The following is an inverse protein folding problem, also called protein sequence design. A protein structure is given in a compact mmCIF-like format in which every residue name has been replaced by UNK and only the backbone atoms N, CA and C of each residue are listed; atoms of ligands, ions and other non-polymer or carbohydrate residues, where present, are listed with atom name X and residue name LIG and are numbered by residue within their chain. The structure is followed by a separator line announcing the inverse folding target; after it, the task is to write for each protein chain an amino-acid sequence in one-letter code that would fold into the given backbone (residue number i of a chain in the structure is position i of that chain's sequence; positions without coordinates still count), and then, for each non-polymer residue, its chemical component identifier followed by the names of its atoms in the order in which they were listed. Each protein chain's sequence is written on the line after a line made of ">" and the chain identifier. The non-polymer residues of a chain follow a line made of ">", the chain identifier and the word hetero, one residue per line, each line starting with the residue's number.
data_IF_169678594860
#
_entry.id   IF_169678594860
#
_cell.length_a   1.000
_cell.length_b   1.000
_cell.length_c   1.000
_cell.angle_alpha   90.00
_cell.angle_beta   90.00
_cell.angle_gamma   90.00
#
_symmetry.space_group_name_H-M   'P 1'
#
loop_
_entity.id
_entity.type
_entity.pdbx_description
1 polymer ?
#
# COMPACT_ATOMS: atom_id res chain seq x y z
N UNK A 1 20.88 -8.91 27.17
CA UNK A 1 20.76 -8.60 25.52
C UNK A 1 19.78 -7.83 25.97
N UNK A 2 19.70 -6.27 25.41
CA UNK A 2 18.85 -5.37 24.95
C UNK A 2 17.53 -5.43 23.60
N UNK A 3 16.77 -6.37 23.96
CA UNK A 3 15.96 -6.68 22.85
C UNK A 3 15.54 -5.40 22.51
N UNK A 4 16.27 -4.37 21.38
CA UNK A 4 16.27 -3.09 20.45
C UNK A 4 14.48 -3.51 19.37
N UNK A 5 13.51 -3.77 20.32
CA UNK A 5 12.23 -3.90 19.41
C UNK A 5 11.60 -2.79 18.56
N UNK A 6 12.15 -1.35 18.97
CA UNK A 6 11.83 -0.33 18.42
C UNK A 6 12.03 0.18 17.13
N UNK A 7 13.11 0.03 16.46
CA UNK A 7 13.27 -0.21 15.07
C UNK A 7 12.44 -1.00 14.36
N UNK A 8 12.20 -2.01 14.38
CA UNK A 8 11.44 -2.97 13.71
C UNK A 8 9.87 -2.53 14.20
N UNK A 9 9.36 -1.68 15.40
CA UNK A 9 8.15 -1.49 15.53
C UNK A 9 7.91 -0.12 14.51
N UNK A 10 8.80 0.66 14.22
CA UNK A 10 8.72 2.14 13.62
C UNK A 10 8.60 1.76 12.11
N UNK A 11 9.23 0.51 11.87
CA UNK A 11 9.29 -0.08 10.43
C UNK A 11 7.89 -0.79 9.86
N UNK A 12 7.23 -1.33 11.14
CA UNK A 12 6.36 -1.63 10.95
C UNK A 12 4.86 -0.60 10.63
N UNK A 13 5.02 -0.09 11.71
CA UNK A 13 4.22 1.15 11.24
C UNK A 13 4.12 2.26 9.86
N UNK A 14 5.20 2.49 9.50
CA UNK A 14 5.83 3.04 8.22
C UNK A 14 5.18 2.14 6.92
N UNK A 15 5.33 0.90 6.96
CA UNK A 15 5.05 0.00 5.83
C UNK A 15 3.67 -0.33 5.76
N UNK A 16 2.68 -0.51 7.44
CA UNK A 16 1.47 -0.08 7.26
C UNK A 16 0.97 1.26 7.14
N UNK A 17 1.34 2.35 7.27
CA UNK A 17 0.82 3.42 6.31
C UNK A 17 0.97 3.85 5.01
N UNK A 18 1.98 2.99 4.07
CA UNK A 18 2.28 2.81 2.93
C UNK A 18 1.08 2.07 2.07
N UNK A 19 1.08 0.82 3.00
CA UNK A 19 -0.04 0.21 2.35
C UNK A 19 -1.67 0.67 2.57
N UNK A 20 -1.69 1.45 3.11
CA UNK A 20 -2.89 2.08 3.47
C UNK A 20 -3.02 3.31 2.74
N UNK A 21 -2.01 3.86 2.33
CA UNK A 21 -2.00 5.06 0.91
C UNK A 21 -1.88 4.03 -0.42
N UNK A 22 -1.41 3.00 -0.08
CA UNK A 22 -1.50 1.97 -1.95
C UNK A 22 -2.59 1.94 -2.01
N UNK A 23 -3.76 1.30 -0.80
CA UNK A 23 -5.23 1.15 -0.93
C UNK A 23 -6.13 2.09 -1.51
N UNK A 24 -5.64 3.44 -0.89
CA UNK A 24 -7.04 4.60 -1.30
C UNK A 24 -6.31 5.27 -2.43
N UNK A 25 -4.73 5.00 -3.00
CA UNK A 25 -4.37 5.89 -4.22
C UNK A 25 -4.97 4.44 -5.45
N UNK A 26 -4.73 3.28 -5.22
CA UNK A 26 -5.79 2.59 -5.77
C UNK A 26 -7.39 2.33 -6.23
N UNK A 27 -7.93 3.06 -4.95
CA UNK A 27 -8.92 2.89 -5.13
C UNK A 27 -9.65 4.50 -6.01
N UNK A 28 -8.97 5.67 -5.59
CA UNK A 28 -9.12 6.84 -6.71
C UNK A 28 -8.23 6.66 -8.08
N UNK A 29 -7.56 5.46 -8.34
CA UNK A 29 -6.91 5.50 -9.51
C UNK A 29 -8.44 4.98 -10.32
N UNK A 30 -9.12 4.03 -10.20
CA UNK A 30 -10.69 3.49 -10.40
C UNK A 30 -11.08 4.90 -11.01
N UNK A 31 -11.03 5.95 -10.62
CA UNK A 31 -11.98 6.98 -11.03
C UNK A 31 -11.32 7.80 -12.54
N UNK A 32 -10.34 7.52 -12.58
CA UNK A 32 -9.31 8.08 -13.66
C UNK A 32 -9.72 7.19 -14.90
N UNK A 33 -9.93 7.85 -16.05
CA UNK A 33 -10.70 7.09 -17.41
C UNK A 33 -9.62 6.56 -17.86
N UNK A 34 -8.13 6.15 -17.43
CA UNK A 34 -7.01 5.90 -17.92
C UNK A 34 -6.70 5.00 -16.93
N UNK A 35 -5.92 3.29 -17.37
CA UNK A 35 -5.38 2.76 -16.75
C UNK A 35 -3.85 3.39 -15.23
N UNK A 36 -4.29 3.81 -14.77
CA UNK A 36 -3.52 4.74 -13.68
C UNK A 36 -2.14 4.01 -13.34
N UNK A 37 -2.21 2.91 -13.12
CA UNK A 37 -1.20 1.68 -12.95
C UNK A 37 -0.21 1.06 -13.87
N UNK A 38 -0.60 1.16 -15.39
CA UNK A 38 0.00 1.02 -16.62
C UNK A 38 0.75 2.22 -17.14
N UNK A 39 0.26 3.33 -16.61
CA UNK A 39 0.53 4.70 -17.37
C UNK A 39 1.66 5.23 -16.18
N UNK A 40 1.66 4.46 -14.80
CA UNK A 40 2.77 4.83 -13.95
C UNK A 40 3.55 3.73 -14.44
N UNK A 41 3.99 2.68 -14.48
CA UNK A 41 4.33 1.48 -15.32
C UNK A 41 5.12 2.30 -17.03
N UNK A 42 4.50 2.69 -17.44
CA UNK A 42 5.34 3.25 -18.66
C UNK A 42 5.91 4.55 -18.37
N UNK A 43 5.64 5.10 -17.34
CA UNK A 43 6.42 6.56 -16.70
C UNK A 43 7.58 5.83 -16.44
N UNK A 44 7.76 4.95 -15.84
CA UNK A 44 8.62 4.06 -15.15
C UNK A 44 9.73 3.48 -16.26
N UNK A 45 9.54 3.02 -17.06
CA UNK A 45 9.99 2.16 -18.02
C UNK A 45 10.36 2.74 -20.05
N UNK A 46 10.00 4.31 -19.59
CA UNK A 46 10.52 4.96 -20.54
C UNK A 46 9.93 4.16 -22.01
N UNK A 47 8.74 3.78 -21.93
CA UNK A 47 7.81 2.80 -23.35
C UNK A 47 7.12 3.38 -23.79
N UNK A 48 7.11 4.25 -24.93
CA UNK A 48 6.76 4.97 -25.86
C UNK A 48 5.30 4.54 -26.58
N UNK A 49 4.60 3.64 -25.65
CA UNK A 49 3.19 2.80 -26.52
C UNK A 49 1.97 3.35 -26.08
N UNK A 50 1.74 4.19 -27.15
CA UNK A 50 0.53 5.76 -27.35
C UNK A 50 -0.81 5.52 -27.32
N UNK A 51 -1.31 4.41 -26.04
CA UNK A 51 -2.84 4.21 -25.79
C UNK A 51 -3.17 3.88 -24.35
N UNK A 52 -3.49 4.60 -23.66
CA UNK A 52 -3.67 4.21 -22.21
C UNK A 52 -5.04 4.27 -21.81
N UNK A 53 -6.34 3.61 -22.72
CA UNK A 53 -7.77 3.50 -22.54
C UNK A 53 -7.69 2.57 -21.64
N UNK A 54 -8.56 2.78 -20.56
CA UNK A 54 -9.21 1.55 -19.65
C UNK A 54 -9.98 1.03 -20.65
N UNK A 55 -9.54 -0.60 -21.13
CA UNK A 55 -10.68 -1.25 -21.34
C UNK A 55 -11.22 -1.85 -20.51
N UNK A 56 -12.68 -2.02 -20.18
CA UNK A 56 -12.94 -2.19 -18.90
C UNK A 56 -13.16 -3.90 -19.02
N UNK A 57 -12.06 -4.97 -18.03
CA UNK A 57 -12.22 -5.61 -18.13
C UNK A 57 -12.92 -6.01 -16.67
N UNK A 58 -14.51 -6.54 -16.61
CA UNK A 58 -15.28 -7.42 -15.92
C UNK A 58 -14.28 -7.84 -15.29
N UNK A 59 -14.20 -8.16 -14.09
CA UNK A 59 -13.94 -9.48 -12.87
C UNK A 59 -12.86 -10.28 -13.16
N UNK A 60 -11.47 -9.55 -13.67
CA UNK A 60 -9.95 -9.89 -13.11
C UNK A 60 -9.62 -9.87 -11.56
N UNK A 61 -9.45 -10.93 -11.23
CA UNK A 61 -8.78 -11.49 -9.63
C UNK A 61 -7.28 -10.40 -9.46
N UNK A 62 -8.18 -8.97 -9.47
CA UNK A 62 -7.17 -8.02 -8.50
C UNK A 62 -7.06 -7.77 -7.48
N UNK A 63 -5.62 -7.70 -7.14
CA UNK A 63 -5.45 -7.29 -5.62
C UNK A 63 -6.62 -6.60 -4.85
N UNK A 64 -7.14 -7.71 -3.87
CA UNK A 64 -8.42 -7.29 -2.90
C UNK A 64 -7.98 -5.94 -2.42
N UNK A 65 -7.94 -4.93 -2.46
CA UNK A 65 -7.51 -3.58 -2.27
C UNK A 65 -8.57 -3.15 -0.60
N UNK A 66 -9.44 -4.06 -0.19
CA UNK A 66 -9.77 -3.71 0.79
C UNK A 66 -8.93 -4.43 1.56
N UNK A 67 -8.69 -5.67 1.29
CA UNK A 67 -7.91 -6.94 2.24
C UNK A 67 -6.23 -5.81 2.63
N UNK A 68 -5.95 -5.25 1.48
CA UNK A 68 -4.92 -4.52 1.54
C UNK A 68 -4.85 -3.44 2.78
N UNK A 69 -5.92 -2.78 2.82
CA UNK A 69 -6.48 -1.66 3.80
C UNK A 69 -6.05 -2.48 5.46
N UNK A 70 -6.76 -3.38 5.33
CA UNK A 70 -7.16 -4.21 6.51
C UNK A 70 -5.60 -4.79 7.28
N UNK A 71 -4.61 -5.12 5.88
CA UNK A 71 -3.64 -5.54 6.46
C UNK A 71 -2.36 -4.40 7.13
N UNK A 72 -2.60 -3.09 6.11
CA UNK A 72 -2.23 -2.00 6.49
C UNK A 72 -2.12 -1.52 7.75
N UNK A 73 -3.46 -1.31 8.49
CA UNK A 73 -4.20 -1.29 9.55
C UNK A 73 -3.74 -1.86 10.85
N UNK A 74 -3.64 -3.13 10.20
CA UNK A 74 -2.92 -4.05 11.72
C UNK A 74 -1.22 -4.16 11.81
N UNK A 75 -0.93 -3.44 10.97
CA UNK A 75 0.99 -3.38 11.05
C UNK A 75 0.58 -1.97 11.89
N UNK A 76 -0.07 -1.08 11.58
CA UNK A 76 0.11 -0.09 12.26
C UNK A 76 -0.30 -0.01 13.68
N UNK A 77 -1.31 -0.67 13.65
CA UNK A 77 -1.90 -1.48 15.48
C UNK A 77 -0.84 -2.54 16.11
N UNK A 78 0.03 -3.20 15.65
CA UNK A 78 0.81 -4.11 15.94
C UNK A 78 2.03 -3.18 16.57
N UNK A 79 2.59 -2.31 15.52
CA UNK A 79 3.72 -1.79 15.86
C UNK A 79 3.66 -0.22 16.85
N UNK A 80 2.26 0.19 16.94
CA UNK A 80 2.09 0.86 18.48
C UNK A 80 1.69 0.16 19.66
N UNK A 81 0.97 -1.26 19.30
CA UNK A 81 1.08 -1.68 20.67
C UNK A 81 2.10 -1.99 21.34
N UNK A 82 3.45 -2.94 20.20
CA UNK A 82 4.83 -2.99 21.15
C UNK A 82 5.45 -1.66 21.16
N UNK A 83 5.61 -0.46 20.67
CA UNK A 83 5.87 0.95 20.91
C UNK A 83 5.69 1.25 22.75
N UNK A 84 4.20 1.10 23.05
CA UNK A 84 3.82 1.17 24.15
C UNK A 84 4.32 0.34 25.23
N UNK A 85 4.64 -0.82 24.68
CA UNK A 85 4.55 -2.06 26.25
C UNK A 85 6.55 -1.90 26.28
N UNK A 86 7.04 -1.20 25.08
CA UNK A 86 8.78 -0.85 25.27
C UNK A 86 9.05 0.09 26.03
N UNK A 87 7.91 1.28 26.30
CA UNK A 87 8.04 2.32 26.94
C UNK A 87 7.47 2.21 28.65
N UNK A 88 6.51 0.90 28.87
CA UNK A 88 6.20 0.81 30.15
C UNK A 88 6.52 -0.31 30.80
N UNK A 89 8.02 -0.63 29.57
CA UNK A 89 9.18 -1.46 30.58
C UNK A 89 10.21 -0.81 30.98
#
# INVERSE_FOLDING_TARGET
>A
MINDTRPLSIWLIRTGYALLALSIISSLAEFLPVNFWETVGGWLTNSDANTFYKIVPSESGGLNFCMVAVIGALLIFLGRINLRRGRDS
#
